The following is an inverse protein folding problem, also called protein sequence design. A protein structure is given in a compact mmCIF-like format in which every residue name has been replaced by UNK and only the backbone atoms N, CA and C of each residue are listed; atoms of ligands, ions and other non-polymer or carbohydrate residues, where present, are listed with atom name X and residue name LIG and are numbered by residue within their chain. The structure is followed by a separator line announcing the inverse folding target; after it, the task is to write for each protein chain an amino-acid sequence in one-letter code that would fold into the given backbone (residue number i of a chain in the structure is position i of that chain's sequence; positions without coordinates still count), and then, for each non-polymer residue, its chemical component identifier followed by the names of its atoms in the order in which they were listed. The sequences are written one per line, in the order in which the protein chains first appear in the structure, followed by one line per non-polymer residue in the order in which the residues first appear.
data_IF_223747453925
#
_entry.id   IF_223747453925
#
_cell.length_a   1.000
_cell.length_b   1.000
_cell.length_c   1.000
_cell.angle_alpha   90.00
_cell.angle_beta   90.00
_cell.angle_gamma   90.00
#
_symmetry.space_group_name_H-M   'P 1'
#
loop_
_entity.id
_entity.type
_entity.pdbx_description
1 polymer ?
2 non-polymer ?
3 water ?
#
# COMPACT_ATOMS: atom_id res chain seq x y z
N UNK A 1 3.19 -20.04 -0.95
CA UNK A 1 3.17 -18.59 -1.12
C UNK A 1 4.28 -18.14 -2.06
N UNK A 2 3.92 -17.34 -3.05
CA UNK A 2 4.91 -16.77 -3.98
C UNK A 2 5.17 -15.32 -3.65
N UNK A 3 6.40 -14.85 -3.86
CA UNK A 3 6.70 -13.46 -3.60
C UNK A 3 7.34 -12.83 -4.83
N UNK A 4 6.97 -11.57 -5.10
CA UNK A 4 7.42 -10.87 -6.30
C UNK A 4 7.80 -9.46 -5.86
N UNK A 5 9.08 -9.16 -5.95
CA UNK A 5 9.59 -7.84 -5.60
C UNK A 5 9.16 -6.91 -6.70
N UNK A 6 8.50 -5.83 -6.32
CA UNK A 6 7.93 -4.88 -7.27
C UNK A 6 8.99 -3.90 -7.75
N UNK A 7 8.68 -3.11 -8.78
CA UNK A 7 9.71 -2.19 -9.28
C UNK A 7 10.02 -1.05 -8.26
N UNK A 8 8.99 -0.55 -7.58
CA UNK A 8 9.14 0.42 -6.48
C UNK A 8 10.00 -0.22 -5.37
N UNK A 9 11.14 0.40 -5.08
CA UNK A 9 12.15 -0.27 -4.29
C UNK A 9 11.62 -0.73 -2.91
N UNK A 10 11.75 -2.03 -2.62
CA UNK A 10 11.29 -2.56 -1.34
C UNK A 10 9.83 -3.02 -1.29
N UNK A 11 9.02 -2.59 -2.27
CA UNK A 11 7.63 -3.09 -2.31
C UNK A 11 7.56 -4.54 -2.82
N UNK A 12 6.59 -5.31 -2.28
CA UNK A 12 6.51 -6.75 -2.52
C UNK A 12 5.05 -7.17 -2.66
N UNK A 13 4.83 -7.99 -3.69
CA UNK A 13 3.59 -8.68 -3.91
C UNK A 13 3.71 -10.14 -3.55
N UNK A 14 2.78 -10.60 -2.70
CA UNK A 14 2.75 -11.99 -2.24
C UNK A 14 1.47 -12.64 -2.78
N UNK A 15 1.59 -13.87 -3.26
CA UNK A 15 0.46 -14.59 -3.86
C UNK A 15 0.18 -15.82 -3.01
N UNK A 16 -0.81 -15.73 -2.12
CA UNK A 16 -1.14 -16.93 -1.36
C UNK A 16 -1.93 -17.96 -2.19
N UNK A 17 -1.80 -19.23 -1.86
CA UNK A 17 -2.70 -20.25 -2.43
C UNK A 17 -4.07 -20.20 -1.75
N UNK A 18 -5.10 -20.57 -2.51
CA UNK A 18 -6.48 -20.62 -2.04
C UNK A 18 -6.79 -22.08 -1.89
N UNK A 19 -7.08 -22.50 -0.67
CA UNK A 19 -7.39 -23.89 -0.40
C UNK A 19 -8.91 -23.95 -0.30
N UNK A 20 -9.54 -24.80 -1.10
CA UNK A 20 -11.01 -24.81 -1.16
C UNK A 20 -11.47 -26.19 -0.74
N UNK A 21 -12.53 -26.27 0.07
CA UNK A 21 -13.18 -27.57 0.29
C UNK A 21 -14.73 -27.46 0.38
N UNK A 22 -15.40 -28.53 0.83
CA UNK A 22 -16.87 -28.50 0.97
C UNK A 22 -17.39 -27.41 1.88
N UNK A 23 -16.55 -26.97 2.82
CA UNK A 23 -16.95 -25.97 3.81
C UNK A 23 -16.79 -24.51 3.35
N UNK A 24 -15.95 -24.25 2.35
CA UNK A 24 -15.66 -22.92 1.89
C UNK A 24 -14.17 -22.84 1.52
N UNK A 25 -13.49 -21.84 2.05
CA UNK A 25 -12.18 -21.43 1.53
C UNK A 25 -11.24 -21.03 2.66
N UNK A 26 -9.93 -21.25 2.46
CA UNK A 26 -8.89 -20.79 3.41
C UNK A 26 -7.70 -20.14 2.68
N UNK A 27 -7.34 -18.92 3.07
CA UNK A 27 -6.16 -18.29 2.52
C UNK A 27 -5.27 -17.79 3.68
N UNK A 28 -3.95 -17.77 3.50
CA UNK A 28 -3.02 -17.29 4.56
C UNK A 28 -2.32 -16.06 4.00
N UNK A 29 -2.99 -14.87 4.04
CA UNK A 29 -2.46 -13.75 3.27
C UNK A 29 -1.07 -13.22 3.70
N UNK A 30 -0.68 -13.37 4.99
CA UNK A 30 0.63 -12.93 5.50
C UNK A 30 1.23 -14.18 6.09
N UNK A 31 2.48 -14.47 5.74
CA UNK A 31 3.16 -15.65 6.23
C UNK A 31 4.62 -15.32 6.54
N UNK A 32 5.02 -15.48 7.80
CA UNK A 32 6.35 -15.05 8.25
C UNK A 32 7.53 -15.56 7.46
N UNK A 33 7.60 -16.88 7.22
CA UNK A 33 8.71 -17.47 6.47
C UNK A 33 8.88 -16.81 5.06
N UNK A 34 7.81 -16.83 4.23
CA UNK A 34 7.82 -16.11 2.92
C UNK A 34 8.17 -14.64 3.00
N UNK A 35 7.58 -13.93 3.96
CA UNK A 35 7.89 -12.51 4.14
C UNK A 35 9.38 -12.25 4.53
N UNK A 36 9.89 -12.97 5.52
CA UNK A 36 11.31 -12.75 5.96
C UNK A 36 12.26 -13.02 4.79
N UNK A 37 11.98 -14.08 4.03
CA UNK A 37 12.81 -14.45 2.89
C UNK A 37 12.74 -13.35 1.81
N UNK A 38 11.56 -12.82 1.51
CA UNK A 38 11.48 -11.68 0.56
C UNK A 38 12.05 -10.33 1.04
N UNK A 39 11.75 -9.96 2.28
CA UNK A 39 12.03 -8.62 2.79
C UNK A 39 13.34 -8.54 3.56
N UNK A 40 13.74 -9.63 4.22
CA UNK A 40 14.97 -9.64 5.01
C UNK A 40 14.79 -9.60 6.52
N UNK A 41 13.55 -9.38 6.93
CA UNK A 41 13.18 -9.30 8.35
C UNK A 41 11.69 -9.57 8.46
N UNK A 42 11.18 -9.76 9.69
CA UNK A 42 9.75 -10.05 9.85
C UNK A 42 8.87 -8.82 9.70
N UNK A 43 7.56 -9.03 9.63
CA UNK A 43 6.63 -7.87 9.67
C UNK A 43 6.88 -6.95 10.87
N UNK A 44 6.59 -5.65 10.74
CA UNK A 44 6.55 -4.71 11.87
C UNK A 44 5.57 -5.28 12.89
N UNK A 45 5.73 -4.85 14.12
CA UNK A 45 4.70 -5.04 15.12
C UNK A 45 3.41 -4.33 14.67
N UNK A 46 2.27 -4.98 14.91
CA UNK A 46 0.97 -4.48 14.46
C UNK A 46 0.39 -3.55 15.52
N UNK A 47 0.21 -2.29 15.13
CA UNK A 47 -0.32 -1.28 16.02
C UNK A 47 -1.80 -1.10 15.76
N UNK A 48 -2.23 -1.36 14.51
CA UNK A 48 -3.62 -1.14 14.15
C UNK A 48 -3.99 -2.01 12.96
N UNK A 49 -5.23 -2.47 12.89
CA UNK A 49 -5.69 -3.06 11.61
C UNK A 49 -6.82 -2.21 10.99
N UNK A 50 -6.99 -2.30 9.67
CA UNK A 50 -8.00 -1.53 8.93
C UNK A 50 -8.80 -2.47 8.04
N UNK A 51 -10.13 -2.32 8.10
CA UNK A 51 -11.09 -2.94 7.19
C UNK A 51 -11.84 -1.84 6.43
N UNK A 52 -11.59 -1.79 5.13
CA UNK A 52 -12.14 -0.74 4.31
C UNK A 52 -12.98 -1.41 3.19
N UNK A 53 -14.22 -0.96 2.96
CA UNK A 53 -15.01 -1.45 1.80
C UNK A 53 -15.40 -0.26 0.91
N UNK A 54 -15.30 -0.46 -0.41
CA UNK A 54 -15.55 0.61 -1.39
C UNK A 54 -16.54 0.17 -2.44
N UNK A 55 -17.28 1.14 -2.96
CA UNK A 55 -18.16 0.96 -4.11
C UNK A 55 -17.36 1.02 -5.38
N UNK A 56 -18.01 0.55 -6.45
CA UNK A 56 -17.41 0.56 -7.77
C UNK A 56 -17.09 1.98 -8.16
N UNK A 57 -15.87 2.20 -8.65
CA UNK A 57 -15.50 3.51 -9.21
C UNK A 57 -14.91 4.43 -8.13
N UNK A 58 -14.88 3.97 -6.87
CA UNK A 58 -14.21 4.76 -5.77
C UNK A 58 -12.70 4.76 -5.99
N UNK A 59 -12.09 5.95 -5.90
CA UNK A 59 -10.62 6.07 -5.92
C UNK A 59 -10.22 6.66 -4.54
N UNK A 60 -9.33 5.98 -3.82
CA UNK A 60 -8.84 6.45 -2.51
C UNK A 60 -7.33 6.64 -2.66
N UNK A 61 -6.80 7.76 -2.17
CA UNK A 61 -5.37 8.04 -2.23
C UNK A 61 -5.09 9.31 -2.99
N UNK A 62 -3.83 9.63 -3.22
CA UNK A 62 -2.69 8.84 -2.78
C UNK A 62 -2.47 9.20 -1.29
N UNK A 63 -2.40 8.19 -0.42
CA UNK A 63 -2.23 8.51 1.00
C UNK A 63 -0.84 8.16 1.49
N UNK A 64 -0.31 9.00 2.35
CA UNK A 64 0.98 8.69 2.97
C UNK A 64 1.00 9.34 4.35
N UNK A 65 2.04 9.00 5.11
CA UNK A 65 2.21 9.44 6.47
C UNK A 65 3.47 10.28 6.52
N UNK A 66 3.37 11.42 7.19
CA UNK A 66 4.52 12.25 7.45
C UNK A 66 5.62 11.34 8.02
N UNK A 67 6.82 11.49 7.43
CA UNK A 67 7.93 10.66 7.79
C UNK A 67 9.14 11.52 8.18
N UNK A 68 9.64 11.38 9.42
CA UNK A 68 9.13 10.59 10.54
C UNK A 68 7.79 11.14 11.06
N UNK A 69 7.03 10.31 11.81
CA UNK A 69 7.29 8.90 12.19
C UNK A 69 7.22 7.86 11.03
N UNK A 70 6.41 8.11 10.01
CA UNK A 70 6.16 7.09 8.98
C UNK A 70 5.28 5.90 9.40
N UNK A 71 4.76 5.20 8.40
CA UNK A 71 4.01 3.96 8.56
C UNK A 71 4.38 3.01 7.42
N UNK A 72 4.60 1.75 7.77
CA UNK A 72 4.66 0.60 6.83
C UNK A 72 3.35 -0.17 6.93
N UNK A 73 2.89 -0.72 5.81
CA UNK A 73 1.63 -1.39 5.76
C UNK A 73 1.72 -2.70 5.04
N UNK A 74 0.75 -3.57 5.34
CA UNK A 74 0.58 -4.82 4.61
C UNK A 74 -0.91 -4.95 4.31
N UNK A 75 -1.25 -4.97 3.02
CA UNK A 75 -2.67 -4.98 2.61
C UNK A 75 -3.00 -6.17 1.71
N UNK A 76 -4.17 -6.79 1.92
CA UNK A 76 -4.71 -7.81 0.98
C UNK A 76 -6.17 -7.46 0.63
N UNK A 77 -6.60 -7.91 -0.53
CA UNK A 77 -7.95 -7.56 -0.95
C UNK A 77 -8.78 -8.76 -0.66
N UNK A 78 -9.69 -8.54 0.30
CA UNK A 78 -10.46 -9.58 0.97
C UNK A 78 -11.80 -9.93 0.31
N UNK A 79 -12.18 -9.14 -0.71
CA UNK A 79 -13.50 -9.21 -1.35
C UNK A 79 -13.46 -8.25 -2.54
N UNK A 80 -14.06 -8.60 -3.69
CA UNK A 80 -14.27 -7.65 -4.81
C UNK A 80 -13.06 -7.64 -5.74
N UNK A 81 -12.80 -6.49 -6.35
CA UNK A 81 -11.69 -6.32 -7.29
C UNK A 81 -11.17 -4.92 -7.30
N UNK A 82 -9.85 -4.76 -7.39
CA UNK A 82 -9.24 -3.43 -7.37
C UNK A 82 -7.97 -3.37 -8.20
N UNK A 83 -7.66 -2.20 -8.74
CA UNK A 83 -6.31 -1.90 -9.15
C UNK A 83 -5.61 -1.18 -7.96
N UNK A 84 -4.70 -1.88 -7.31
CA UNK A 84 -3.89 -1.33 -6.27
C UNK A 84 -2.58 -0.74 -6.80
N UNK A 85 -2.11 0.34 -6.17
CA UNK A 85 -1.03 1.17 -6.69
C UNK A 85 -0.10 1.62 -5.55
N UNK A 86 1.19 1.28 -5.67
CA UNK A 86 2.23 1.82 -4.79
C UNK A 86 2.89 2.96 -5.58
N UNK A 87 3.03 4.15 -5.01
CA UNK A 87 3.73 5.28 -5.65
C UNK A 87 4.97 5.59 -4.82
N UNK A 88 6.15 5.56 -5.43
CA UNK A 88 7.36 5.96 -4.71
C UNK A 88 7.53 7.47 -4.59
N UNK A 89 7.14 8.02 -3.43
CA UNK A 89 7.26 9.44 -3.12
C UNK A 89 8.47 9.78 -2.21
N UNK A 90 9.40 8.85 -2.05
CA UNK A 90 10.56 9.07 -1.19
C UNK A 90 11.65 9.75 -2.04
N UNK A 91 11.90 11.02 -1.74
CA UNK A 91 12.93 11.83 -2.43
C UNK A 91 14.28 11.17 -2.12
N UNK A 92 15.08 10.89 -3.15
CA UNK A 92 16.40 10.21 -3.02
C UNK A 92 16.34 8.74 -3.47
N UNK A 93 15.13 8.18 -3.52
CA UNK A 93 14.95 6.77 -3.90
C UNK A 93 15.41 6.49 -5.34
N UNK A 94 16.04 5.32 -5.59
CA UNK A 94 16.42 4.95 -6.97
C UNK A 94 15.19 4.82 -7.92
N UNK A 95 14.01 4.66 -7.33
CA UNK A 95 12.76 4.55 -8.10
C UNK A 95 11.81 5.68 -7.72
N UNK A 96 12.33 6.80 -7.21
CA UNK A 96 11.50 7.98 -6.97
C UNK A 96 10.62 8.36 -8.19
N UNK A 97 9.35 8.63 -7.93
CA UNK A 97 8.42 9.04 -9.01
C UNK A 97 7.85 7.83 -9.74
N UNK A 98 8.39 6.65 -9.52
CA UNK A 98 7.84 5.39 -10.12
C UNK A 98 6.58 4.92 -9.35
N UNK A 99 5.63 4.33 -10.07
CA UNK A 99 4.53 3.60 -9.43
C UNK A 99 4.51 2.16 -9.93
N UNK A 100 3.90 1.25 -9.16
CA UNK A 100 3.61 -0.17 -9.59
C UNK A 100 2.16 -0.49 -9.27
N UNK A 101 1.52 -1.29 -10.15
CA UNK A 101 0.14 -1.76 -9.89
C UNK A 101 0.00 -3.29 -9.63
N UNK A 102 -0.90 -3.65 -8.73
CA UNK A 102 -1.26 -5.04 -8.51
C UNK A 102 -2.78 -5.19 -8.73
N UNK A 103 -3.17 -6.09 -9.61
CA UNK A 103 -4.56 -6.47 -9.75
C UNK A 103 -4.99 -7.34 -8.56
N UNK A 104 -5.89 -6.80 -7.77
CA UNK A 104 -6.38 -7.45 -6.57
C UNK A 104 -7.72 -8.01 -6.96
N UNK A 105 -7.93 -9.27 -6.67
CA UNK A 105 -9.24 -9.88 -6.92
C UNK A 105 -9.41 -11.25 -6.24
N UNK A 106 -10.65 -11.72 -6.14
CA UNK A 106 -10.96 -12.90 -5.30
C UNK A 106 -10.58 -14.23 -5.89
N UNK A 107 -10.41 -14.24 -7.20
CA UNK A 107 -10.02 -15.43 -7.91
C UNK A 107 -8.53 -15.76 -7.80
N UNK A 108 -7.68 -14.72 -7.80
CA UNK A 108 -6.21 -14.86 -7.57
C UNK A 108 -5.74 -13.84 -6.54
N UNK A 109 -6.11 -14.04 -5.27
CA UNK A 109 -5.91 -12.97 -4.29
C UNK A 109 -4.42 -12.59 -4.14
N UNK A 110 -4.15 -11.33 -3.80
CA UNK A 110 -2.79 -10.82 -3.67
C UNK A 110 -2.67 -9.99 -2.42
N UNK A 111 -1.48 -10.02 -1.80
CA UNK A 111 -1.18 -9.10 -0.71
C UNK A 111 -0.01 -8.21 -1.12
N UNK A 112 0.00 -6.96 -0.65
CA UNK A 112 1.08 -6.02 -0.92
C UNK A 112 1.75 -5.49 0.35
N UNK A 113 3.06 -5.68 0.46
CA UNK A 113 3.84 -4.93 1.45
C UNK A 113 4.19 -3.49 0.96
N UNK A 114 3.75 -2.48 1.73
CA UNK A 114 4.10 -1.08 1.45
C UNK A 114 5.19 -0.53 2.42
N UNK A 115 6.44 -0.26 1.95
CA UNK A 115 7.50 0.29 2.81
C UNK A 115 7.12 1.63 3.46
N UNK A 116 7.79 1.94 4.56
CA UNK A 116 7.80 3.30 5.10
C UNK A 116 8.06 4.32 4.02
N UNK A 117 7.25 5.37 4.02
CA UNK A 117 7.49 6.52 3.11
C UNK A 117 6.85 6.46 1.72
N UNK A 118 6.33 5.32 1.29
CA UNK A 118 5.64 5.21 -0.03
C UNK A 118 4.15 5.65 0.06
N UNK A 119 3.61 6.12 -1.07
CA UNK A 119 2.20 6.42 -1.15
C UNK A 119 1.43 5.22 -1.67
N UNK A 120 0.14 5.17 -1.32
CA UNK A 120 -0.77 4.11 -1.67
C UNK A 120 -2.08 4.71 -2.26
N UNK A 121 -2.59 4.12 -3.35
CA UNK A 121 -3.87 4.51 -3.95
C UNK A 121 -4.48 3.26 -4.56
N UNK A 122 -5.78 3.28 -4.87
CA UNK A 122 -6.38 2.19 -5.63
C UNK A 122 -7.71 2.65 -6.17
N UNK A 123 -8.18 1.92 -7.19
CA UNK A 123 -9.54 2.04 -7.68
C UNK A 123 -10.30 0.71 -7.49
N UNK A 124 -11.50 0.78 -6.91
CA UNK A 124 -12.38 -0.38 -6.78
C UNK A 124 -13.12 -0.62 -8.11
N UNK A 125 -12.97 -1.83 -8.64
CA UNK A 125 -13.60 -2.23 -9.91
C UNK A 125 -14.97 -2.89 -9.71
N UNK A 126 -15.30 -3.22 -8.46
CA UNK A 126 -16.60 -3.82 -8.13
C UNK A 126 -17.10 -3.22 -6.84
N UNK A 127 -18.43 -3.26 -6.62
CA UNK A 127 -19.03 -2.95 -5.32
C UNK A 127 -18.55 -3.96 -4.26
N UNK A 128 -18.52 -3.51 -3.00
CA UNK A 128 -18.20 -4.42 -1.88
C UNK A 128 -16.76 -4.90 -1.97
N UNK A 129 -15.88 -4.02 -2.48
CA UNK A 129 -14.47 -4.33 -2.59
C UNK A 129 -13.78 -4.00 -1.24
N UNK A 130 -13.18 -5.00 -0.63
CA UNK A 130 -12.68 -4.87 0.74
C UNK A 130 -11.14 -4.97 0.77
N UNK A 131 -10.51 -3.95 1.39
CA UNK A 131 -9.08 -3.95 1.63
C UNK A 131 -8.86 -4.13 3.13
N UNK A 132 -8.01 -5.09 3.45
CA UNK A 132 -7.73 -5.43 4.80
C UNK A 132 -6.22 -5.17 5.09
N UNK A 133 -5.93 -4.29 6.05
CA UNK A 133 -4.56 -3.81 6.34
C UNK A 133 -4.10 -4.15 7.74
N UNK A 134 -2.80 -4.36 7.88
CA UNK A 134 -2.11 -4.26 9.18
C UNK A 134 -1.24 -3.07 8.98
N UNK A 135 -1.05 -2.27 10.04
CA UNK A 135 -0.21 -1.06 9.91
C UNK A 135 0.73 -0.99 11.12
N UNK A 136 1.91 -0.41 10.92
CA UNK A 136 2.96 -0.28 11.98
C UNK A 136 2.70 0.84 12.97
N UNK A 137 1.71 1.67 12.66
CA UNK A 137 1.37 2.87 13.46
C UNK A 137 -0.15 3.07 13.51
N UNK A 138 -0.69 3.48 14.67
CA UNK A 138 -2.09 3.92 14.74
C UNK A 138 -2.27 5.22 13.97
N UNK A 139 -3.45 5.38 13.36
CA UNK A 139 -3.83 6.49 12.48
C UNK A 139 -4.08 7.83 13.12
N UNK A 140 -3.29 8.84 12.75
CA UNK A 140 -3.48 10.22 13.22
C UNK A 140 -3.70 11.11 11.97
N UNK A 141 -4.89 11.74 11.86
CA UNK A 141 -5.29 12.48 10.62
C UNK A 141 -4.23 13.54 10.38
N UNK A 142 -3.75 14.10 11.50
CA UNK A 142 -2.40 14.65 11.69
C UNK A 142 -1.44 14.39 10.55
N UNK A 143 -0.50 13.51 10.91
CA UNK A 143 0.54 12.94 10.10
C UNK A 143 0.07 12.22 8.81
N UNK A 144 -1.24 12.21 8.51
CA UNK A 144 -1.76 11.51 7.32
C UNK A 144 -2.08 12.46 6.18
N UNK A 145 -1.38 12.27 5.07
CA UNK A 145 -1.36 13.28 4.03
C UNK A 145 -1.82 12.67 2.69
N UNK A 146 -2.27 13.51 1.77
CA UNK A 146 -2.75 13.01 0.48
C UNK A 146 -2.05 13.70 -0.71
N UNK A 147 -1.90 12.99 -1.82
CA UNK A 147 -1.46 13.62 -3.07
C UNK A 147 -2.48 13.32 -4.14
N UNK A 148 -2.44 14.04 -5.24
CA UNK A 148 -3.51 13.93 -6.24
C UNK A 148 -3.34 12.61 -6.98
N UNK A 149 -4.32 11.70 -6.83
CA UNK A 149 -4.26 10.42 -7.54
C UNK A 149 -4.62 10.64 -9.01
N UNK A 150 -5.40 11.70 -9.33
CA UNK A 150 -5.78 11.96 -10.75
C UNK A 150 -4.80 12.85 -11.51
N UNK A 151 -3.72 13.25 -10.83
CA UNK A 151 -2.64 14.02 -11.44
C UNK A 151 -2.17 13.46 -12.81
N UNK A 152 -2.31 14.26 -13.89
CA UNK A 152 -1.87 13.84 -15.23
C UNK A 152 -0.39 13.53 -15.41
N UNK A 153 0.51 14.19 -14.67
CA UNK A 153 1.97 13.84 -14.64
C UNK A 153 2.23 12.42 -14.20
N UNK A 154 1.28 11.88 -13.42
CA UNK A 154 1.40 10.52 -12.88
C UNK A 154 0.90 9.41 -13.80
N UNK A 155 -0.21 9.64 -14.49
CA UNK A 155 -0.80 8.65 -15.37
C UNK A 155 -1.08 7.37 -14.62
N UNK A 156 -1.63 7.47 -13.41
CA UNK A 156 -1.93 6.25 -12.71
C UNK A 156 -3.11 5.58 -13.44
N UNK A 157 -3.17 4.24 -13.39
CA UNK A 157 -4.26 3.48 -14.04
C UNK A 157 -5.51 3.48 -13.12
N UNK A 158 -6.22 4.61 -13.04
CA UNK A 158 -7.32 4.80 -12.06
C UNK A 158 -8.66 5.14 -12.69
N UNK A 159 -8.69 5.20 -14.01
CA UNK A 159 -9.94 5.50 -14.68
C UNK A 159 -10.60 4.21 -15.22
N UNK A 160 -11.87 4.04 -14.86
CA UNK A 160 -12.63 2.88 -15.27
C UNK A 160 -13.86 3.18 -16.12
N UNK A 161 -13.91 4.38 -16.70
CA UNK A 161 -15.04 4.77 -17.55
C UNK A 161 -16.08 5.70 -16.93
N UNK A 162 -16.20 5.67 -15.60
CA UNK A 162 -17.23 6.45 -14.88
C UNK A 162 -16.61 7.59 -14.03
N UNK A 163 -17.37 8.59 -13.57
CA UNK A 163 -16.74 9.67 -12.73
C UNK A 163 -16.08 9.10 -11.44
N UNK A 164 -14.80 9.39 -11.17
CA UNK A 164 -14.21 8.79 -9.95
C UNK A 164 -15.03 9.17 -8.71
N UNK A 165 -15.22 8.24 -7.78
CA UNK A 165 -15.88 8.55 -6.50
C UNK A 165 -14.78 8.79 -5.43
N UNK A 166 -14.67 10.05 -5.03
CA UNK A 166 -13.51 10.52 -4.30
C UNK A 166 -13.93 11.41 -3.10
N UNK A 167 -13.23 11.30 -1.96
CA UNK A 167 -13.40 12.24 -0.84
C UNK A 167 -13.00 13.65 -1.26
N UNK A 168 -13.60 14.67 -0.62
CA UNK A 168 -13.17 16.05 -0.86
C UNK A 168 -11.67 16.23 -0.61
N UNK A 169 -11.17 15.63 0.46
CA UNK A 169 -9.73 15.67 0.75
C UNK A 169 -8.85 15.10 -0.36
N UNK A 170 -9.20 13.93 -0.85
CA UNK A 170 -8.45 13.34 -1.97
C UNK A 170 -8.62 14.12 -3.28
N UNK A 171 -9.81 14.69 -3.48
CA UNK A 171 -10.11 15.46 -4.69
C UNK A 171 -9.28 16.74 -4.74
N UNK A 172 -9.03 17.35 -3.57
CA UNK A 172 -8.31 18.65 -3.57
C UNK A 172 -6.81 18.52 -3.24
N UNK A 173 -6.33 17.29 -3.16
CA UNK A 173 -4.92 17.04 -2.83
C UNK A 173 -3.93 17.72 -3.79
N UNK A 174 -2.85 18.26 -3.21
CA UNK A 174 -1.80 18.88 -3.99
C UNK A 174 -1.11 17.82 -4.83
N UNK A 175 -0.40 18.20 -5.88
CA UNK A 175 0.33 17.19 -6.65
C UNK A 175 1.60 16.69 -5.96
N UNK A 176 2.09 15.54 -6.41
CA UNK A 176 3.45 15.10 -6.08
C UNK A 176 4.52 16.21 -6.23
N UNK A 177 4.51 16.86 -7.39
CA UNK A 177 5.46 17.92 -7.71
C UNK A 177 5.34 19.09 -6.75
N UNK A 178 4.11 19.56 -6.47
CA UNK A 178 3.88 20.60 -5.47
C UNK A 178 4.38 20.20 -4.05
N UNK A 179 4.01 19.01 -3.57
CA UNK A 179 4.52 18.47 -2.29
C UNK A 179 6.05 18.45 -2.19
N UNK A 180 6.74 18.09 -3.26
CA UNK A 180 8.21 18.09 -3.29
C UNK A 180 8.76 19.49 -3.19
N UNK A 181 8.18 20.41 -3.95
CA UNK A 181 8.53 21.84 -3.93
C UNK A 181 8.48 22.36 -2.51
N UNK A 182 7.38 22.07 -1.83
CA UNK A 182 7.14 22.48 -0.44
C UNK A 182 7.88 21.67 0.66
N UNK A 183 8.67 20.68 0.26
CA UNK A 183 9.37 19.82 1.24
C UNK A 183 8.52 18.94 2.15
N UNK A 184 7.33 18.54 1.67
CA UNK A 184 6.37 17.70 2.40
C UNK A 184 6.56 16.20 2.20
N UNK A 185 7.43 15.80 1.30
CA UNK A 185 7.53 14.37 0.93
C UNK A 185 8.49 13.62 1.86
N UNK A 186 8.27 12.31 2.09
CA UNK A 186 9.28 11.51 2.84
C UNK A 186 10.65 11.55 2.16
N UNK A 187 11.71 11.48 2.97
CA UNK A 187 13.09 11.29 2.52
C UNK A 187 13.34 9.78 2.45
N UNK A 188 14.03 9.34 1.39
CA UNK A 188 14.30 7.93 1.19
C UNK A 188 15.19 7.31 2.28
N UNK A 189 16.31 7.98 2.60
CA UNK A 189 17.26 7.51 3.62
C UNK A 189 16.57 7.37 4.97
N UNK A 190 15.88 8.42 5.40
CA UNK A 190 15.17 8.41 6.66
C UNK A 190 14.13 7.27 6.67
N UNK A 191 13.43 7.11 5.54
CA UNK A 191 12.36 6.13 5.47
C UNK A 191 12.97 4.75 5.68
N UNK A 192 14.05 4.50 4.96
CA UNK A 192 14.74 3.21 5.04
C UNK A 192 15.19 2.90 6.45
N UNK A 193 15.70 3.92 7.15
CA UNK A 193 16.23 3.76 8.50
C UNK A 193 15.12 3.35 9.46
N UNK A 194 13.99 4.03 9.34
CA UNK A 194 12.81 3.70 10.14
C UNK A 194 12.33 2.28 9.80
N UNK A 195 12.32 1.95 8.53
CA UNK A 195 11.81 0.67 8.11
C UNK A 195 12.67 -0.47 8.67
N UNK A 196 14.00 -0.29 8.70
CA UNK A 196 14.88 -1.31 9.17
C UNK A 196 14.66 -1.51 10.69
N UNK A 197 14.42 -0.42 11.42
CA UNK A 197 14.13 -0.52 12.85
C UNK A 197 12.77 -1.22 13.08
N UNK A 198 11.78 -0.94 12.23
CA UNK A 198 10.44 -1.51 12.39
C UNK A 198 10.38 -3.02 12.17
N UNK A 199 11.14 -3.49 11.17
CA UNK A 199 11.11 -4.87 10.70
C UNK A 199 12.41 -5.59 11.14
N UNK A 200 12.98 -5.16 12.27
CA UNK A 200 14.24 -5.73 12.78
C UNK A 200 13.94 -7.18 13.15
N UNK A 201 14.82 -8.10 12.77
CA UNK A 201 14.65 -9.48 13.22
C UNK A 201 14.80 -9.60 14.77
N UNK A 202 13.88 -10.34 15.43
CA UNK A 202 14.05 -10.71 16.86
C UNK A 202 15.28 -11.61 17.00
N UNK A 203 16.16 -11.33 17.95
CA UNK A 203 17.41 -12.11 18.04
C UNK A 203 17.53 -12.77 19.39
N UNK A 204 17.13 -14.03 19.48
CA UNK A 204 17.11 -14.70 20.78
C UNK A 204 18.03 -15.91 20.90
N UNK A 205 17.90 -16.54 22.06
CA UNK A 205 18.42 -17.86 22.34
C UNK A 205 17.46 -18.90 21.71
X LIG B 1 10.61 -13.37 -3.07
X LIG B 1 11.25 -12.06 -3.05
X LIG B 1 11.13 -14.50 -2.11
X LIG B 1 12.04 -13.92 -1.26
X LIG B 1 10.13 -15.44 -1.38
X LIG B 1 9.53 -15.10 -0.10
X LIG C 1 -7.99 -6.99 11.20
X LIG C 1 -8.00 -7.23 12.62
X LIG C 1 -6.75 -7.55 10.47
X LIG C 1 -6.68 -8.98 10.61
X LIG C 1 -6.76 -7.08 9.03
X LIG C 1 -5.59 -7.34 8.23
X LIG D 1 4.69 7.07 4.93
X LIG D 1 5.39 6.41 5.94
X LIG D 1 3.33 6.55 4.46
X LIG D 1 3.47 6.46 3.10
X LIG D 1 2.71 5.25 4.95
X LIG D 1 1.32 5.41 5.26
#
# INVERSE_FOLDING_TARGET
MQARKLAVDGAIEFTPRVFADDRGLLILPYQEEAFVEAHGGPLFRVAQTIHSMSKRGVVRGIHYTVTPPGTAKYVYCARGKAMDIVIDIRVGSPTFGQWDSVLMDQQDPRAVYLPVGVGHAFVALEDDTVFSYMASRSYVTQDELALSALDPALGLPIDIGVEPIVSDRDRVAITLAEAQRQGLLPDYTTSQEIERRLTAVPVST
GOL C1 O1 C2 O2 C3 O3
GOL C1 O1 C2 O2 C3 O3
GOL C1 O1 C2 O2 C3 O3
#
